data_IF_427469671056
#
_entry.id   IF_427469671056
#
_cell.length_a   1.000
_cell.length_b   1.000
_cell.length_c   1.000
_cell.angle_alpha   90.00
_cell.angle_beta   90.00
_cell.angle_gamma   90.00
#
_symmetry.space_group_name_H-M   'P 1'
#
loop_
_entity.id
_entity.type
_entity.pdbx_description
1 polymer ?
#
# COMPACT_ATOMS: atom_id res chain seq x y z
N UNK A 1 2.37 22.98 -20.68
CA UNK A 1 1.65 21.83 -19.98
C UNK A 1 2.37 21.57 -18.89
N UNK A 2 2.10 22.00 -18.03
CA UNK A 2 2.72 21.75 -16.45
C UNK A 2 2.02 20.34 -15.77
N UNK A 3 2.99 19.68 -15.53
CA UNK A 3 3.23 18.80 -13.90
C UNK A 3 2.10 18.10 -13.10
N UNK A 4 0.68 18.56 -13.66
CA UNK A 4 -0.35 18.09 -12.86
C UNK A 4 -0.80 16.26 -12.85
N UNK A 5 -0.79 16.34 -14.13
CA UNK A 5 -1.43 14.93 -15.18
C UNK A 5 -0.57 13.97 -14.80
N UNK A 6 0.46 13.59 -13.92
CA UNK A 6 0.55 12.23 -13.35
C UNK A 6 0.64 11.94 -12.03
N UNK A 7 -0.19 12.50 -11.07
CA UNK A 7 -0.42 12.19 -9.52
C UNK A 7 -1.83 11.08 -9.54
N UNK A 8 -2.32 10.50 -10.85
CA UNK A 8 -3.28 9.97 -11.28
C UNK A 8 -3.31 8.42 -11.02
N UNK A 9 -2.08 7.59 -11.33
CA UNK A 9 -2.27 6.05 -11.03
C UNK A 9 -1.47 5.94 -9.91
N UNK A 10 -2.58 5.88 -8.95
CA UNK A 10 -2.77 5.28 -7.82
C UNK A 10 -2.39 3.83 -7.99
N UNK A 11 -1.53 3.51 -7.75
CA UNK A 11 -1.33 2.28 -7.90
C UNK A 11 -2.52 1.26 -7.29
N UNK A 12 -3.50 0.62 -7.90
CA UNK A 12 -4.11 -0.31 -7.57
C UNK A 12 -3.52 -1.52 -7.05
N UNK A 13 -3.69 -2.13 -5.52
CA UNK A 13 -3.14 -2.77 -5.11
C UNK A 13 -4.36 -4.32 -5.12
N UNK A 14 -4.18 -5.55 -5.39
CA UNK A 14 -5.41 -6.01 -5.24
C UNK A 14 -4.54 -7.54 -4.33
N UNK A 15 -4.79 -7.81 -2.98
CA UNK A 15 -4.72 -8.91 -2.21
C UNK A 15 -5.44 -10.08 -2.59
N UNK A 16 -4.68 -11.26 -3.13
CA UNK A 16 -5.87 -12.28 -3.50
C UNK A 16 -5.32 -13.77 -2.09
N UNK A 17 -6.15 -13.87 -1.60
CA UNK A 17 -6.23 -15.33 -0.60
C UNK A 17 -6.93 -16.03 -0.81
N UNK A 18 -6.26 -17.43 -0.81
CA UNK A 18 -7.33 -18.59 -1.26
C UNK A 18 -8.00 -18.63 -2.05
N UNK A 19 -7.57 -18.44 -3.35
CA UNK A 19 -8.04 -17.74 -4.66
C UNK A 19 -9.07 -16.60 -4.45
N UNK A 20 -9.31 -15.82 -3.55
CA UNK A 20 -10.27 -15.15 -3.60
C UNK A 20 -9.81 -13.57 -3.40
N UNK A 21 -10.44 -12.67 -3.83
CA UNK A 21 -10.01 -11.51 -3.52
C UNK A 21 -10.46 -11.25 -2.27
N UNK A 22 -9.58 -10.77 -1.26
CA UNK A 22 -9.72 -10.74 0.15
C UNK A 22 -9.56 -9.24 0.15
N UNK A 23 -8.96 -7.96 -0.29
CA UNK A 23 -8.88 -6.55 -0.12
C UNK A 23 -8.35 -5.90 -1.72
N UNK A 24 -8.48 -4.71 -1.69
CA UNK A 24 -8.31 -4.00 -2.78
C UNK A 24 -8.44 -2.62 -2.37
N UNK A 25 -7.25 -1.77 -2.48
CA UNK A 25 -7.10 -0.26 -2.57
C UNK A 25 -5.86 0.09 -2.92
N UNK A 26 -5.57 1.36 -1.70
CA UNK A 26 -4.29 1.49 -2.62
C UNK A 26 -2.97 1.76 -1.44
N UNK A 27 -1.88 1.76 -1.83
CA UNK A 27 -0.60 1.76 -0.56
C UNK A 27 -1.34 2.03 1.15
N UNK A 28 -2.43 3.52 0.97
CA UNK A 28 -2.39 4.30 1.82
C UNK A 28 -3.84 3.48 2.42
N UNK A 29 -4.64 2.98 1.78
CA UNK A 29 -5.89 2.08 2.17
C UNK A 29 -5.15 0.88 2.93
N UNK A 30 -4.21 0.26 2.80
CA UNK A 30 -3.16 -0.92 3.33
C UNK A 30 -2.95 -0.23 4.87
N UNK A 31 -2.77 1.19 5.09
CA UNK A 31 -2.27 1.30 6.61
C UNK A 31 -3.49 1.38 7.30
N UNK A 32 -4.57 1.78 6.58
CA UNK A 32 -5.64 2.26 7.26
C UNK A 32 -6.76 1.10 6.98
N UNK A 33 -6.38 -0.23 6.52
CA UNK A 33 -7.12 -1.13 6.36
C UNK A 33 -7.28 -2.05 7.90
N UNK A 34 -8.79 -2.49 7.99
CA UNK A 34 -8.71 -3.58 9.20
C UNK A 34 -9.15 -4.24 9.21
N UNK A 35 -8.94 -5.11 7.82
CA UNK A 35 -8.66 -6.48 7.55
C UNK A 35 -7.32 -7.17 8.15
N UNK A 36 -7.63 -7.70 9.22
CA UNK A 36 -6.68 -8.92 10.16
C UNK A 36 -5.37 -9.50 9.13
N UNK A 37 -6.16 -10.16 8.14
CA UNK A 37 -5.38 -11.09 7.20
C UNK A 37 -4.31 -10.33 6.20
N UNK A 38 -4.80 -9.16 5.72
CA UNK A 38 -4.24 -8.52 5.29
C UNK A 38 -2.89 -7.43 5.78
N UNK A 39 -3.04 -7.12 7.15
CA UNK A 39 -2.63 -6.85 8.14
C UNK A 39 -1.62 -8.16 8.57
N UNK A 40 -1.83 -8.87 8.94
CA UNK A 40 -0.75 -10.15 9.16
C UNK A 40 -0.06 -10.99 8.30
N UNK A 41 -0.22 -10.37 7.09
CA UNK A 41 0.18 -10.90 5.69
C UNK A 41 1.79 -9.56 5.32
N UNK A 42 1.04 -8.39 5.80
CA UNK A 42 1.98 -7.46 5.83
C UNK A 42 3.20 -7.10 6.55
N UNK A 43 2.65 -7.76 8.04
CA UNK A 43 3.58 -7.69 9.26
C UNK A 43 4.16 -9.00 8.74
N UNK A 44 4.00 -9.83 8.64
CA UNK A 44 4.93 -11.06 8.01
C UNK A 44 5.80 -10.71 6.93
N UNK A 45 5.49 -9.81 6.15
CA UNK A 45 6.27 -9.24 4.93
C UNK A 45 7.26 -8.34 5.28
N UNK A 46 8.25 -8.28 4.53
CA UNK A 46 9.53 -7.48 4.59
C UNK A 46 8.78 -6.00 3.96
N UNK A 47 7.39 -6.17 3.37
CA UNK A 47 6.61 -5.15 2.68
C UNK A 47 6.85 -3.76 3.99
N UNK A 48 6.21 -3.81 5.32
CA UNK A 48 6.32 -2.80 6.24
C UNK A 48 7.60 -2.14 6.31
N UNK A 49 8.58 -3.10 5.74
CA UNK A 49 9.96 -2.42 6.15
C UNK A 49 10.00 -0.96 5.04
N UNK A 50 9.86 -1.65 3.79
CA UNK A 50 10.27 -1.01 2.60
C UNK A 50 8.99 0.22 2.55
N UNK A 51 7.79 0.23 3.00
CA UNK A 51 7.02 0.96 3.49
C UNK A 51 7.34 2.59 4.57
N UNK A 52 7.95 1.88 5.33
CA UNK A 52 8.52 2.62 6.74
C UNK A 52 10.07 3.71 5.86
N UNK A 53 10.28 2.75 5.23
CA UNK A 53 11.91 3.65 4.36
C UNK A 53 11.07 5.00 3.33
N UNK A 54 10.10 4.58 2.81
CA UNK A 54 9.44 5.50 2.18
C UNK A 54 8.56 6.92 2.49
N UNK A 55 8.08 6.52 3.56
CA UNK A 55 7.21 7.34 4.42
C UNK A 55 8.93 8.29 5.15
N UNK A 56 9.68 7.59 5.61
CA UNK A 56 11.38 8.49 6.18
C UNK A 56 11.45 9.32 4.91
N UNK A 57 12.03 8.66 4.10
CA UNK A 57 12.22 9.80 2.90
C UNK A 57 11.62 10.85 2.31
N UNK A 58 9.96 10.62 2.70
CA UNK A 58 8.80 11.81 2.52
C UNK A 58 9.08 12.57 3.51
N UNK A 59 9.30 12.14 4.91
CA UNK A 59 9.38 13.35 6.08
C UNK A 59 10.93 14.58 5.96
N UNK A 60 11.50 13.57 4.84
CA UNK A 60 13.19 14.12 4.80
C UNK A 60 13.46 15.49 3.72
N UNK A 61 12.55 15.22 2.90
CA UNK A 61 12.27 16.09 1.82
C UNK A 61 11.47 17.38 1.76
#
# INVERSE_FOLDING_TARGET
>A
HDMNSVMGIGEKIIFIYQGRKEWEGTKDDIFTSTNQTLNDFIFASDLFKKVKEVEIQNLEG
#
